data_IF_784758488584
#
_entry.id   IF_784758488584
#
_cell.length_a   1.000
_cell.length_b   1.000
_cell.length_c   1.000
_cell.angle_alpha   90.00
_cell.angle_beta   90.00
_cell.angle_gamma   90.00
#
_symmetry.space_group_name_H-M   'P 1'
#
loop_
_entity.id
_entity.type
_entity.pdbx_description
1 polymer ?
#
# COMPACT_ATOMS: atom_id res chain seq x y z
N UNK A 1 -16.22 14.10 19.00
CA UNK A 1 -14.96 13.29 18.11
C UNK A 1 -15.52 13.40 16.90
N UNK A 2 -16.59 12.41 16.64
CA UNK A 2 -17.55 11.88 15.03
C UNK A 2 -17.27 13.18 14.25
N UNK A 3 -17.56 14.06 14.38
CA UNK A 3 -17.61 15.56 13.74
C UNK A 3 -16.33 16.00 13.21
N UNK A 4 -15.00 15.87 13.82
CA UNK A 4 -13.41 15.78 13.75
C UNK A 4 -12.95 15.28 12.61
N UNK A 5 -13.49 13.34 13.46
CA UNK A 5 -12.94 12.67 12.19
C UNK A 5 -13.58 12.80 10.99
N UNK A 6 -15.14 13.22 10.97
CA UNK A 6 -15.53 12.77 9.67
C UNK A 6 -15.26 14.58 8.91
N UNK A 7 -14.57 15.67 9.19
CA UNK A 7 -14.00 16.62 8.63
C UNK A 7 -12.70 16.39 8.14
N UNK A 8 -11.79 15.22 8.81
CA UNK A 8 -10.95 14.58 8.42
C UNK A 8 -10.81 13.90 7.30
N UNK A 9 -11.43 12.96 7.11
CA UNK A 9 -11.83 12.05 5.93
C UNK A 9 -12.57 12.33 4.73
N UNK A 10 -13.20 13.21 4.90
CA UNK A 10 -14.55 13.21 4.30
C UNK A 10 -13.55 14.61 3.05
N UNK A 11 -13.01 14.97 3.34
CA UNK A 11 -12.20 15.74 1.92
C UNK A 11 -11.30 15.43 1.03
N UNK A 12 -11.60 16.75 0.08
CA UNK A 12 -10.66 16.38 -1.22
C UNK A 12 -9.27 15.45 -1.17
N UNK A 13 -8.36 16.10 -0.49
CA UNK A 13 -7.14 15.22 -0.38
C UNK A 13 -7.65 13.90 -0.41
N UNK A 14 -8.52 13.27 0.68
CA UNK A 14 -8.37 12.33 1.25
C UNK A 14 -9.05 11.31 0.26
N UNK A 15 -9.89 12.00 -0.65
CA UNK A 15 -10.64 11.29 -1.94
C UNK A 15 -9.36 10.77 -2.84
N UNK A 16 -9.04 11.98 -2.86
CA UNK A 16 -7.49 12.33 -4.25
C UNK A 16 -6.58 10.93 -3.44
N UNK A 17 -6.29 11.01 -2.32
CA UNK A 17 -5.18 10.35 -1.67
C UNK A 17 -5.85 8.48 -1.75
N UNK A 18 -6.89 8.34 -1.85
CA UNK A 18 -7.55 6.96 -2.03
C UNK A 18 -7.64 6.90 -3.87
N UNK A 19 -7.71 7.24 -4.57
CA UNK A 19 -7.84 7.23 -5.85
C UNK A 19 -6.29 6.74 -6.24
N UNK A 20 -5.35 7.56 -5.27
CA UNK A 20 -3.80 7.14 -5.96
C UNK A 20 -3.32 6.04 -5.22
N UNK A 21 -4.00 5.43 -4.42
CA UNK A 21 -4.22 4.63 -3.19
C UNK A 21 -3.90 3.48 -4.11
N UNK A 22 -5.55 3.46 -4.79
CA UNK A 22 -6.19 2.51 -5.46
C UNK A 22 -5.32 2.31 -7.44
N UNK A 23 -4.81 3.09 -7.66
CA UNK A 23 -3.72 3.27 -9.06
C UNK A 23 -2.57 2.54 -8.19
N UNK A 24 -2.05 2.70 -7.28
CA UNK A 24 -0.92 2.15 -6.88
C UNK A 24 -0.86 0.35 -6.53
N UNK A 25 -1.83 0.16 -5.86
CA UNK A 25 -2.58 -1.30 -5.83
C UNK A 25 -2.65 -1.89 -7.07
N UNK A 26 -3.46 -1.43 -8.10
CA UNK A 26 -3.49 -1.90 -9.39
C UNK A 26 -2.37 -1.88 -10.01
N UNK A 27 -1.46 -1.06 -9.71
CA UNK A 27 0.42 -0.97 -10.41
C UNK A 27 1.25 -1.99 -9.80
N UNK A 28 1.09 -2.49 -8.47
CA UNK A 28 1.74 -3.41 -7.89
C UNK A 28 1.20 -4.65 -8.55
N UNK A 29 0.05 -4.84 -8.05
CA UNK A 29 -0.69 -6.00 -8.72
C UNK A 29 -0.36 -6.29 -10.45
N UNK A 30 -0.21 -5.34 -10.75
CA UNK A 30 -0.03 -5.90 -12.71
C UNK A 30 1.50 -6.00 -12.58
N UNK A 31 2.41 -5.41 -11.84
CA UNK A 31 3.69 -5.37 -11.77
C UNK A 31 3.75 -7.21 -11.33
N UNK A 32 3.44 -7.41 -10.16
CA UNK A 32 3.70 -8.78 -10.07
C UNK A 32 2.71 -9.97 -10.60
N UNK A 33 2.13 -9.58 -11.31
CA UNK A 33 1.03 -10.61 -12.24
C UNK A 33 1.99 -10.60 -13.53
N UNK A 34 2.93 -9.40 -13.98
CA UNK A 34 3.60 -9.60 -14.83
C UNK A 34 5.18 -10.75 -14.37
N UNK A 35 5.71 -10.35 -13.35
CA UNK A 35 6.68 -11.22 -12.88
C UNK A 35 6.26 -12.52 -12.81
N UNK A 36 5.00 -13.36 -12.27
CA UNK A 36 4.38 -14.58 -12.04
C UNK A 36 3.90 -14.97 -13.26
N UNK A 37 3.59 -14.06 -14.34
CA UNK A 37 2.37 -14.92 -15.34
C UNK A 37 3.35 -15.00 -16.61
N UNK A 38 4.03 -13.94 -16.88
CA UNK A 38 5.15 -13.74 -18.29
C UNK A 38 6.06 -14.24 -17.95
N UNK A 39 7.11 -14.13 -17.14
CA UNK A 39 8.45 -14.76 -16.73
C UNK A 39 8.60 -16.16 -15.92
N UNK A 40 7.94 -16.69 -15.81
CA UNK A 40 7.83 -18.15 -15.14
C UNK A 40 8.45 -18.28 -13.55
N UNK A 41 8.25 -16.89 -12.97
CA UNK A 41 8.97 -17.03 -11.91
C UNK A 41 8.67 -17.41 -11.04
N UNK A 42 7.32 -18.23 -10.75
CA UNK A 42 6.67 -19.30 -9.82
C UNK A 42 7.55 -20.42 -9.30
N UNK A 43 8.59 -19.91 -8.23
CA UNK A 43 9.16 -20.77 -7.60
C UNK A 43 9.06 -19.98 -6.33
N UNK A 44 8.78 -20.57 -5.23
CA UNK A 44 8.35 -19.70 -3.88
C UNK A 44 9.40 -19.05 -3.56
N UNK A 45 10.50 -19.34 -3.99
CA UNK A 45 11.73 -18.46 -3.40
C UNK A 45 11.70 -17.19 -4.07
N UNK A 46 11.26 -16.52 -5.24
CA UNK A 46 11.53 -15.30 -5.80
C UNK A 46 9.90 -14.32 -5.14
N UNK A 47 9.05 -14.62 -4.66
CA UNK A 47 7.96 -14.42 -4.74
C UNK A 47 8.29 -12.81 -3.74
N UNK A 48 8.93 -13.18 -2.71
CA UNK A 48 9.47 -11.97 -1.65
C UNK A 48 9.80 -10.88 -2.49
N UNK A 49 10.98 -11.18 -3.25
CA UNK A 49 11.93 -10.28 -4.56
C UNK A 49 10.61 -9.89 -5.46
N UNK A 50 9.38 -10.39 -6.12
CA UNK A 50 8.47 -9.83 -6.94
C UNK A 50 8.02 -8.81 -6.74
N UNK A 51 7.45 -9.49 -5.55
CA UNK A 51 6.60 -8.43 -4.08
C UNK A 51 7.66 -6.93 -3.99
N UNK A 52 8.38 -7.06 -3.51
CA UNK A 52 9.45 -6.04 -2.90
C UNK A 52 9.76 -5.21 -4.48
N UNK A 53 9.83 -5.51 -5.51
CA UNK A 53 10.18 -4.85 -7.34
C UNK A 53 9.14 -4.24 -7.37
N UNK A 54 7.81 -5.23 -7.12
CA UNK A 54 6.44 -4.50 -7.30
C UNK A 54 6.04 -2.97 -6.37
N UNK A 55 6.56 -3.70 -4.96
CA UNK A 55 5.58 -2.45 -3.57
C UNK A 55 7.17 -1.17 -4.06
N UNK A 56 7.96 -1.43 -4.04
CA UNK A 56 9.29 -0.10 -4.74
C UNK A 56 8.47 0.79 -6.00
N UNK A 57 7.90 -0.01 -7.29
CA UNK A 57 7.74 0.86 -7.70
C UNK A 57 6.22 1.64 -7.67
N UNK A 58 5.79 0.90 -7.11
CA UNK A 58 4.45 1.25 -6.28
C UNK A 58 4.48 2.83 -5.18
N UNK A 59 5.58 2.37 -4.74
CA UNK A 59 5.97 3.30 -3.79
C UNK A 59 6.40 4.69 -4.31
N UNK A 60 6.93 4.68 -5.54
CA UNK A 60 7.89 5.97 -6.02
C UNK A 60 6.37 6.52 -6.68
N UNK A 61 5.31 5.83 -7.29
CA UNK A 61 4.57 6.12 -7.65
C UNK A 61 3.26 7.02 -6.61
N UNK A 62 3.50 6.20 -5.88
CA UNK A 62 2.47 7.05 -4.85
C UNK A 62 3.26 7.71 -3.80
N UNK A 63 4.29 8.23 -4.09
CA UNK A 63 5.00 9.39 -3.39
C UNK A 63 4.91 10.82 -4.20
N UNK A 64 5.21 10.32 -5.61
CA UNK A 64 5.24 11.71 -6.68
C UNK A 64 3.67 12.07 -6.81
N UNK A 65 2.54 11.02 -6.93
CA UNK A 65 1.34 10.99 -7.14
C UNK A 65 0.51 11.87 -5.95
N UNK A 66 1.06 11.66 -4.51
CA UNK A 66 0.57 12.32 -3.78
C UNK A 66 0.80 13.95 -3.07
N UNK A 67 2.25 13.68 -3.74
CA UNK A 67 3.07 15.54 -3.54
C UNK A 67 2.39 16.21 -4.25
N UNK A 68 2.22 15.63 -5.54
CA UNK A 68 1.95 16.82 -7.24
C UNK A 68 -0.04 16.94 -6.65
N UNK A 69 -0.61 15.62 -6.39
CA UNK A 69 -2.28 15.69 -6.63
C UNK A 69 -3.18 16.29 -5.05
N UNK A 70 -2.45 15.36 -4.37
CA UNK A 70 -3.22 15.47 -2.54
C UNK A 70 -2.85 16.28 -2.31
N UNK A 71 -1.08 16.52 -2.13
CA UNK A 71 -0.65 17.72 -1.04
C UNK A 71 -0.42 18.83 -1.67
N UNK A 72 -0.09 19.23 -3.22
CA UNK A 72 0.47 19.90 -4.27
C UNK A 72 1.61 20.44 -3.70
N UNK A 73 2.54 20.07 -3.23
CA UNK A 73 4.24 20.31 -3.01
C UNK A 73 4.88 20.07 -3.51
N UNK A 74 6.21 20.28 -3.66
CA UNK A 74 7.21 20.18 -4.64
C UNK A 74 7.71 18.78 -4.19
N UNK A 75 8.45 17.56 -4.76
CA UNK A 75 9.17 17.00 -4.08
C UNK A 75 10.14 17.38 -3.45
N UNK A 76 10.27 17.15 -1.91
CA UNK A 76 11.80 17.29 -1.14
C UNK A 76 12.50 15.80 -0.75
N UNK A 77 14.21 15.86 -0.25
CA UNK A 77 14.57 14.70 0.23
C UNK A 77 13.88 14.26 1.42
N UNK A 78 13.66 15.50 2.11
CA UNK A 78 12.83 15.51 3.50
C UNK A 78 11.52 14.52 3.82
N UNK A 79 10.67 14.83 2.81
CA UNK A 79 9.73 14.59 2.88
C UNK A 79 9.67 12.51 2.03
N UNK A 80 10.52 13.24 1.21
CA UNK A 80 10.72 11.36 0.71
C UNK A 80 11.30 10.00 1.54
N UNK A 81 12.42 11.00 2.32
CA UNK A 81 13.36 9.81 3.18
C UNK A 81 11.83 9.12 4.15
N UNK A 82 11.09 10.65 4.96
CA UNK A 82 10.53 10.73 5.69
C UNK A 82 9.16 8.97 5.13
N UNK A 83 8.62 9.54 4.04
CA UNK A 83 7.70 8.74 3.39
C UNK A 83 8.35 7.53 2.80
N UNK A 84 9.59 7.10 2.81
CA UNK A 84 10.23 5.80 2.74
C UNK A 84 10.16 4.92 4.00
N UNK A 85 10.31 5.52 5.10
CA UNK A 85 9.90 4.84 6.47
C UNK A 85 8.12 4.81 6.42
N UNK A 86 7.47 5.14 6.15
CA UNK A 86 6.22 4.75 6.26
C UNK A 86 5.70 3.64 4.89
N UNK A 87 6.30 3.51 3.80
CA UNK A 87 6.47 2.55 3.28
C UNK A 87 7.14 1.28 3.38
N UNK A 88 8.21 1.61 3.79
CA UNK A 88 9.35 0.15 4.59
C UNK A 88 7.85 -0.69 6.00
N UNK A 89 7.66 0.55 6.43
CA UNK A 89 6.71 -0.26 7.99
C UNK A 89 5.33 -0.92 7.22
N UNK A 90 4.80 -0.15 6.44
CA UNK A 90 3.72 -0.59 5.27
C UNK A 90 4.02 -1.89 4.76
N UNK A 91 4.69 -2.18 4.06
CA UNK A 91 5.39 -3.52 3.58
C UNK A 91 5.46 -4.43 4.55
N UNK A 92 6.15 -4.15 5.26
CA UNK A 92 6.38 -5.26 6.59
C UNK A 92 5.11 -5.29 7.42
N UNK A 93 4.00 -4.58 7.69
CA UNK A 93 2.99 -5.09 8.19
C UNK A 93 2.12 -5.74 7.41
N UNK A 94 1.59 -5.38 6.06
CA UNK A 94 1.29 -5.81 4.75
C UNK A 94 1.44 -7.65 4.36
N UNK A 95 2.50 -7.35 4.45
CA UNK A 95 3.40 -8.54 3.80
C UNK A 95 3.19 -9.80 4.89
N UNK A 96 3.94 -9.04 5.98
CA UNK A 96 4.17 -9.91 7.34
C UNK A 96 2.98 -10.62 8.03
N UNK A 97 1.35 -9.80 8.04
CA UNK A 97 -0.12 -10.47 7.75
C UNK A 97 -0.46 -11.35 7.07
N UNK A 98 0.31 -10.74 5.69
CA UNK A 98 -0.64 -12.03 4.25
C UNK A 98 0.37 -13.20 4.67
N UNK A 99 1.51 -13.26 5.04
CA UNK A 99 2.18 -14.47 4.92
C UNK A 99 1.76 -15.31 6.61
N UNK A 100 1.55 -14.46 7.14
CA UNK A 100 0.96 -15.02 9.01
C UNK A 100 -0.16 -15.80 8.67
N UNK A 101 -0.96 -14.54 7.60
CA UNK A 101 -2.79 -15.61 7.83
C UNK A 101 -2.46 -16.81 6.87
N UNK A 102 -2.06 -16.72 5.77
CA UNK A 102 -1.95 -17.66 4.25
C UNK A 102 -1.29 -18.89 5.19
N UNK A 103 -0.50 -18.78 6.30
CA UNK A 103 0.53 -20.11 6.67
C UNK A 103 -0.59 -20.70 7.74
N UNK A 104 -1.61 -20.10 8.65
CA UNK A 104 -2.91 -20.35 9.84
C UNK A 104 -3.56 -20.87 8.25
N UNK A 105 -3.93 -20.56 6.93
CA UNK A 105 -5.02 -20.49 5.99
C UNK A 105 -4.22 -22.28 5.43
N UNK A 106 -3.34 -22.48 5.43
CA UNK A 106 -2.48 -23.41 4.62
C UNK A 106 -2.46 -24.74 5.44
N UNK A 107 -2.77 -24.60 7.21
CA UNK A 107 -2.48 -25.60 8.34
C UNK A 107 -3.68 -25.63 8.41
N UNK A 108 -4.99 -25.63 7.99
CA UNK A 108 -6.39 -25.71 8.00
C UNK A 108 -7.14 -25.96 6.76
N UNK A 109 -6.78 -25.81 6.23
CA UNK A 109 -7.87 -25.72 4.77
C UNK A 109 -6.53 -26.03 3.52
N UNK A 110 -7.65 -26.87 2.67
CA UNK A 110 -6.95 -26.74 1.38
C UNK A 110 -6.76 -25.72 0.28
N UNK A 111 -5.54 -25.72 -0.28
CA UNK A 111 -5.68 -24.72 -1.68
C UNK A 111 -6.86 -24.79 -2.21
N UNK A 112 -7.18 -25.90 -2.81
CA UNK A 112 -8.90 -26.41 -3.26
C UNK A 112 -9.70 -25.86 -2.99
N UNK A 113 -9.85 -24.99 -1.53
CA UNK A 113 -11.41 -25.21 -1.13
C UNK A 113 -11.55 -23.52 -1.54
N UNK A 114 -12.87 -23.55 -1.59
CA UNK A 114 -13.11 -22.26 -2.01
C UNK A 114 -13.48 -20.74 -0.94
N UNK A 115 -13.26 -21.41 0.58
CA UNK A 115 -12.82 -20.03 1.80
C UNK A 115 -11.24 -19.77 1.40
N UNK A 116 -10.34 -20.58 1.10
CA UNK A 116 -9.06 -20.53 0.91
C UNK A 116 -8.90 -19.76 0.20
N UNK A 117 -9.33 -19.71 -0.88
CA UNK A 117 -9.25 -18.82 -2.63
C UNK A 117 -9.60 -17.19 -2.34
N UNK A 118 -10.64 -17.42 -1.65
CA UNK A 118 -11.59 -15.96 -0.93
C UNK A 118 -10.70 -15.61 -0.16
N UNK A 119 -9.67 -15.99 0.64
CA UNK A 119 -9.05 -15.20 1.95
C UNK A 119 -8.06 -14.84 0.65
N UNK A 120 -6.78 -15.54 -0.18
CA UNK A 120 -5.77 -15.64 -0.91
C UNK A 120 -6.17 -14.09 -1.71
N UNK A 121 -7.52 -13.71 -2.16
CA UNK A 121 -7.57 -13.14 -3.29
C UNK A 121 -7.49 -11.61 -2.33
N UNK A 122 -8.85 -11.69 -1.66
CA UNK A 122 -9.51 -10.76 -1.10
C UNK A 122 -8.16 -9.83 0.43
N UNK A 123 -7.34 -10.63 1.08
CA UNK A 123 -6.42 -10.27 2.15
C UNK A 123 -5.31 -9.14 1.99
N UNK A 124 -5.34 -9.56 0.47
CA UNK A 124 -3.96 -8.23 0.36
C UNK A 124 -4.80 -7.20 0.36
N UNK A 125 -6.10 -6.63 -0.22
CA UNK A 125 -7.21 -5.85 -0.77
C UNK A 125 -6.94 -5.05 0.93
N UNK A 126 -8.19 -6.14 1.80
CA UNK A 126 -8.16 -5.84 2.83
C UNK A 126 -6.94 -4.96 3.86
N UNK A 127 -6.09 -5.80 4.01
CA UNK A 127 -5.13 -4.84 4.28
C UNK A 127 -4.15 -3.76 3.35
N UNK A 128 -4.37 -3.53 2.80
CA UNK A 128 -3.83 -2.57 1.99
C UNK A 128 -4.98 -1.29 2.27
N UNK A 129 -6.54 -1.70 2.42
CA UNK A 129 -7.56 -0.54 2.65
C UNK A 129 -7.15 -0.01 4.30
N UNK A 130 -6.75 -1.08 5.18
CA UNK A 130 -6.44 -0.76 5.91
C UNK A 130 -5.07 0.21 6.10
N UNK A 131 -3.92 0.03 5.99
CA UNK A 131 -2.48 0.39 5.67
C UNK A 131 -2.49 1.79 5.05
N UNK A 132 -3.60 1.77 4.19
CA UNK A 132 -3.85 3.10 2.95
C UNK A 132 -4.35 4.66 4.41
N UNK A 133 -5.28 4.10 5.26
CA UNK A 133 -5.28 5.29 6.00
C UNK A 133 -4.21 5.52 6.72
N UNK A 134 -3.32 4.19 7.41
CA UNK A 134 -2.11 4.75 8.42
C UNK A 134 -1.51 5.81 7.58
N UNK A 135 -1.03 4.99 6.26
CA UNK A 135 -0.75 6.13 5.15
C UNK A 135 -1.01 7.44 4.78
N UNK A 136 -2.15 7.54 5.10
CA UNK A 136 -2.66 9.15 4.93
C UNK A 136 -2.45 10.09 6.02
N UNK A 137 -2.89 9.57 7.13
CA UNK A 137 -1.96 9.96 8.54
C UNK A 137 -1.34 10.57 8.30
N UNK A 138 -0.27 9.46 8.27
CA UNK A 138 1.42 9.49 8.17
C UNK A 138 2.06 10.54 7.04
N UNK A 139 1.10 10.74 6.08
CA UNK A 139 1.66 12.09 4.86
C UNK A 139 0.67 13.07 4.91
N UNK A 140 -0.33 13.28 6.01
CA UNK A 140 -1.21 14.24 6.33
C UNK A 140 0.27 14.93 7.37
N UNK A 141 0.90 14.15 8.23
CA UNK A 141 1.74 14.87 9.21
C UNK A 141 2.81 15.19 8.37
N UNK A 142 3.48 14.63 7.35
CA UNK A 142 5.03 14.63 6.79
C UNK A 142 4.63 16.03 6.01
N UNK A 143 3.34 16.37 4.93
CA UNK A 143 3.32 17.23 4.25
C UNK A 143 2.48 18.45 4.36
N UNK A 144 1.42 18.26 5.79
CA UNK A 144 0.51 19.78 6.24
C UNK A 144 1.61 20.58 7.28
N UNK A 145 2.36 19.76 7.64
CA UNK A 145 3.49 20.10 9.05
C UNK A 145 4.15 21.36 8.09
N UNK A 146 4.23 21.14 6.97
CA UNK A 146 5.69 21.93 6.18
C UNK A 146 4.97 22.82 5.55
N UNK A 147 3.77 23.08 5.41
CA UNK A 147 2.94 24.00 4.31
C UNK A 147 2.95 25.15 5.56
N UNK A 148 2.93 25.04 7.00
CA UNK A 148 2.52 26.08 7.91
C UNK A 148 3.83 26.87 8.41
N UNK A 149 4.95 26.05 8.12
CA UNK A 149 6.52 26.74 8.38
C UNK A 149 7.79 27.73 7.24
N UNK A 150 6.74 27.34 6.07
CA UNK A 150 7.02 28.53 4.85
C UNK A 150 6.39 29.75 4.48
#
# INVERSE_FOLDING_TARGET
MLSKIKKTFLTKSFLTFCIIGGLAYLLHQGIYLLYTKTFGFYDDKNHLISTAIAFTVASIFTYFANAKFTYDTKAKSDTAIKSLVVFIVKFVITEGLTLGIMAIMNHNFSSTDLFYKIVDIMLPLILTCITLVLQFIAFNLIFKSKEKNE
#
